data_IF_184937850323
#
_entry.id   IF_184937850323
#
_cell.length_a   1.000
_cell.length_b   1.000
_cell.length_c   1.000
_cell.angle_alpha   90.00
_cell.angle_beta   90.00
_cell.angle_gamma   90.00
#
_symmetry.space_group_name_H-M   'P 1'
#
loop_
_entity.id
_entity.type
_entity.pdbx_description
1 polymer ?
#
# COMPACT_ATOMS: atom_id res chain seq x y z
N UNK A 1 -4.37 -3.41 -15.07
CA UNK A 1 -4.10 -2.02 -14.52
C UNK A 1 -4.38 -1.26 -15.76
N UNK A 2 -5.29 -0.16 -15.59
CA UNK A 2 -4.75 1.15 -16.84
C UNK A 2 -4.16 2.41 -15.58
N UNK A 3 -2.90 2.42 -16.70
CA UNK A 3 -1.86 3.31 -16.78
C UNK A 3 -2.50 4.87 -16.43
N UNK A 4 -2.93 5.26 -15.46
CA UNK A 4 -3.72 6.30 -15.82
C UNK A 4 -2.84 7.79 -15.13
N UNK A 5 -2.54 8.50 -16.43
CA UNK A 5 -1.80 9.84 -15.78
C UNK A 5 -2.06 10.79 -14.90
N UNK A 6 -3.78 11.02 -15.04
CA UNK A 6 -4.60 11.55 -14.34
C UNK A 6 -4.79 11.34 -12.44
N UNK A 7 -5.19 9.89 -12.57
CA UNK A 7 -4.67 9.60 -11.58
C UNK A 7 -3.40 9.53 -10.64
N UNK A 8 -2.20 9.56 -11.40
CA UNK A 8 -1.01 9.64 -10.82
C UNK A 8 -0.65 11.53 -10.37
N UNK A 9 -1.03 12.09 -11.15
CA UNK A 9 -1.05 13.66 -10.69
C UNK A 9 -2.00 13.71 -9.04
N UNK A 10 -3.53 12.86 -8.86
CA UNK A 10 -3.77 13.37 -8.01
C UNK A 10 -3.08 12.58 -6.99
N UNK A 11 -2.81 11.53 -6.89
CA UNK A 11 -2.04 10.69 -5.95
C UNK A 11 -0.60 11.38 -5.65
N UNK A 12 0.01 12.04 -6.39
CA UNK A 12 1.63 12.78 -6.08
C UNK A 12 1.00 14.13 -5.26
N UNK A 13 -0.42 15.27 -5.56
CA UNK A 13 -1.24 16.02 -4.84
C UNK A 13 -1.15 15.72 -3.46
N UNK A 14 -1.65 14.56 -3.31
CA UNK A 14 -2.07 13.99 -1.88
C UNK A 14 -1.08 13.79 -0.95
N UNK A 15 0.22 13.31 -1.94
CA UNK A 15 1.44 12.71 -1.34
C UNK A 15 2.10 13.80 -0.40
N UNK A 16 1.70 15.14 -1.58
CA UNK A 16 2.58 16.71 -1.09
C UNK A 16 1.47 17.17 0.03
N UNK A 17 0.32 16.54 0.10
CA UNK A 17 -0.43 17.79 0.63
C UNK A 17 -0.72 16.97 2.57
N UNK A 18 -0.50 15.80 2.76
CA UNK A 18 -0.76 14.97 3.58
C UNK A 18 0.35 14.47 4.02
N UNK A 19 1.75 14.52 3.22
CA UNK A 19 2.66 13.92 3.72
C UNK A 19 4.30 14.52 3.63
N UNK A 20 4.25 16.07 2.92
CA UNK A 20 5.09 16.83 2.56
C UNK A 20 6.59 15.98 1.52
N UNK A 21 5.70 14.83 0.95
CA UNK A 21 6.79 14.17 0.18
C UNK A 21 6.19 14.23 -1.50
N UNK A 22 6.89 14.65 -2.53
CA UNK A 22 6.79 14.65 -3.52
C UNK A 22 7.31 14.20 -4.70
N UNK A 23 6.62 13.12 -4.68
CA UNK A 23 6.94 11.50 -5.71
C UNK A 23 7.16 12.03 -6.79
N UNK A 24 7.75 11.67 -8.27
CA UNK A 24 7.96 11.90 -9.31
C UNK A 24 6.93 10.89 -9.74
N UNK A 25 6.50 11.33 -10.75
CA UNK A 25 4.80 10.68 -11.43
C UNK A 25 4.98 9.04 -11.93
N UNK A 26 6.53 9.56 -12.70
CA UNK A 26 7.32 8.15 -12.93
C UNK A 26 7.10 6.59 -11.59
N UNK A 27 7.72 7.56 -10.68
CA UNK A 27 7.41 6.65 -10.19
C UNK A 27 6.31 6.37 -8.69
N UNK A 28 5.26 6.94 -9.38
CA UNK A 28 4.08 6.38 -9.03
C UNK A 28 3.30 5.30 -10.14
N UNK A 29 3.78 4.03 -9.69
CA UNK A 29 3.40 2.81 -10.26
C UNK A 29 3.22 1.92 -8.97
N UNK A 30 2.70 0.73 -9.61
CA UNK A 30 2.80 -0.58 -8.50
C UNK A 30 2.87 -1.87 -9.48
N UNK A 31 3.84 -3.14 -9.24
CA UNK A 31 3.89 -3.94 -10.08
C UNK A 31 3.53 -5.28 -8.91
N UNK A 32 2.91 -4.88 -7.88
CA UNK A 32 2.84 -5.45 -7.20
C UNK A 32 4.05 -5.78 -5.73
N UNK A 33 3.90 -6.25 -4.62
CA UNK A 33 4.43 -6.48 -3.58
C UNK A 33 5.69 -7.39 -3.70
N UNK A 34 5.41 -8.40 -4.70
CA UNK A 34 6.47 -9.67 -5.18
C UNK A 34 7.04 -9.23 -6.24
N UNK A 35 6.83 -7.95 -6.75
CA UNK A 35 7.85 -7.80 -8.32
C UNK A 35 9.25 -6.96 -7.30
N UNK A 36 10.42 -6.97 -8.14
CA UNK A 36 12.00 -6.56 -7.95
C UNK A 36 11.53 -4.62 -8.35
N UNK A 37 10.20 -4.51 -8.70
CA UNK A 37 9.76 -3.04 -9.34
C UNK A 37 8.90 -2.73 -8.33
N UNK A 38 8.60 -2.42 -7.17
CA UNK A 38 7.18 -1.62 -6.03
C UNK A 38 7.65 -0.48 -6.41
N UNK A 39 6.19 -0.08 -5.73
CA UNK A 39 5.51 1.26 -5.65
C UNK A 39 7.07 2.43 -4.56
N UNK A 40 7.16 3.26 -4.80
CA UNK A 40 8.66 4.10 -4.16
C UNK A 40 8.26 3.86 -2.66
N UNK A 41 7.03 3.96 -2.33
CA UNK A 41 6.94 3.68 -0.48
C UNK A 41 7.02 2.73 -0.23
N UNK A 42 6.97 1.65 -1.11
CA UNK A 42 7.09 0.22 -0.39
C UNK A 42 8.60 -0.08 -0.31
N UNK A 43 9.15 0.36 -1.07
CA UNK A 43 11.12 0.25 -1.10
C UNK A 43 11.44 -0.06 0.34
N UNK A 44 10.92 0.53 1.17
CA UNK A 44 11.41 0.79 2.74
C UNK A 44 10.55 0.33 4.05
N UNK A 45 9.50 0.06 2.88
CA UNK A 45 8.25 -0.58 4.15
C UNK A 45 9.03 -1.38 4.91
N UNK A 46 8.18 -1.30 6.49
CA UNK A 46 9.02 -1.63 7.97
C UNK A 46 8.79 -3.20 7.51
N UNK A 47 7.40 -3.21 6.98
CA UNK A 47 6.61 -4.79 7.14
C UNK A 47 7.59 -5.60 6.15
N UNK A 48 7.69 -5.10 5.02
CA UNK A 48 8.49 -5.92 3.83
C UNK A 48 9.80 -6.48 5.03
N UNK A 49 11.02 -5.31 5.53
CA UNK A 49 11.47 -5.87 6.50
C UNK A 49 11.61 -6.48 7.31
N UNK A 50 10.12 -6.80 8.07
CA UNK A 50 9.25 -7.95 8.84
C UNK A 50 9.59 -8.95 8.27
N UNK A 51 8.45 -9.03 7.44
CA UNK A 51 9.02 -10.65 6.86
C UNK A 51 9.80 -11.24 6.55
N UNK A 52 10.97 -10.47 5.69
CA UNK A 52 12.64 -10.85 5.33
C UNK A 52 13.00 -11.74 6.22
N UNK A 53 12.62 -10.84 7.60
CA UNK A 53 13.65 -11.18 8.91
C UNK A 53 13.18 -12.64 9.50
N UNK A 54 11.54 -12.52 9.44
CA UNK A 54 10.72 -13.77 9.78
C UNK A 54 10.59 -14.99 8.68
N UNK A 55 11.10 -14.84 7.12
CA UNK A 55 11.44 -15.66 6.28
C UNK A 55 9.96 -16.54 5.99
N UNK A 56 9.48 -15.25 6.07
CA UNK A 56 7.58 -15.27 5.07
C UNK A 56 7.45 -14.38 4.19
N UNK A 57 6.32 -14.76 3.10
CA UNK A 57 6.07 -14.18 1.81
C UNK A 57 5.56 -12.72 2.08
N UNK A 58 4.22 -12.73 3.10
CA UNK A 58 3.49 -11.52 3.50
C UNK A 58 3.00 -11.60 4.91
N UNK A 59 2.57 -10.64 5.12
CA UNK A 59 2.10 -10.42 6.48
C UNK A 59 1.22 -10.98 6.64
N UNK A 60 0.66 -11.44 5.95
CA UNK A 60 -0.66 -12.82 6.10
C UNK A 60 -0.42 -13.97 6.14
N UNK A 61 0.42 -14.41 6.17
CA UNK A 61 1.47 -15.82 6.43
C UNK A 61 2.13 -15.33 8.17
N UNK A 62 2.20 -14.32 8.63
CA UNK A 62 2.48 -14.25 10.40
C UNK A 62 1.59 -14.45 11.33
N UNK A 63 2.23 -15.43 11.94
CA UNK A 63 1.08 -16.21 12.87
C UNK A 63 0.24 -15.19 13.71
N UNK A 64 0.73 -14.03 14.04
CA UNK A 64 0.21 -12.61 14.77
C UNK A 64 -0.22 -12.18 13.74
N UNK A 65 -0.67 -12.13 12.28
CA UNK A 65 -1.37 -11.18 11.45
C UNK A 65 -2.87 -11.01 11.66
N UNK A 66 -3.41 -10.25 12.10
CA UNK A 66 -2.59 -8.61 11.89
C UNK A 66 -2.15 -8.32 13.36
N UNK A 67 -1.01 -7.57 13.26
CA UNK A 67 -0.08 -7.78 14.58
C UNK A 67 -0.53 -6.45 14.71
N UNK A 68 -0.67 -5.73 15.82
CA UNK A 68 -1.36 -4.74 16.45
C UNK A 68 -0.77 -3.50 15.80
N UNK A 69 0.55 -2.97 15.76
CA UNK A 69 1.02 -2.41 14.87
C UNK A 69 0.28 -1.86 12.76
N UNK A 70 0.72 -2.98 12.68
CA UNK A 70 0.25 -3.18 11.55
C UNK A 70 -1.42 -2.83 11.48
N UNK A 71 -2.11 -3.05 12.41
CA UNK A 71 -3.67 -3.09 12.61
C UNK A 71 -4.24 -1.71 12.88
N UNK A 72 -3.35 -1.14 13.64
CA UNK A 72 -3.50 0.66 14.03
C UNK A 72 -2.81 1.10 12.55
N UNK A 73 -1.86 0.93 12.22
CA UNK A 73 -1.51 1.40 10.50
C UNK A 73 -2.52 1.30 9.43
N UNK A 74 -3.59 0.35 9.37
CA UNK A 74 -4.48 -0.09 8.67
C UNK A 74 -5.41 0.32 9.13
N UNK A 75 -5.73 0.62 10.24
CA UNK A 75 -7.42 1.72 10.85
C UNK A 75 -7.07 2.73 10.51
N UNK A 76 -5.95 3.69 10.78
CA UNK A 76 -5.21 4.97 10.09
C UNK A 76 -5.71 5.16 9.23
N UNK A 77 -4.93 4.69 8.09
CA UNK A 77 -4.16 4.90 6.59
C UNK A 77 -4.90 4.26 5.39
N UNK A 78 -5.48 3.17 6.38
CA UNK A 78 -6.19 2.34 4.81
C UNK A 78 -7.52 2.40 4.60
N UNK A 79 -8.04 3.44 4.03
CA UNK A 79 -8.97 4.37 3.20
C UNK A 79 -10.38 3.48 2.85
N UNK A 80 -10.55 2.91 3.68
CA UNK A 80 -12.16 2.41 3.56
C UNK A 80 -13.32 2.88 2.41
N UNK A 81 -13.34 3.88 2.04
CA UNK A 81 -13.62 4.67 0.98
C UNK A 81 -13.33 4.54 -0.42
N UNK A 82 -12.07 3.69 -0.56
CA UNK A 82 -11.72 3.68 -2.08
C UNK A 82 -10.97 2.42 -2.13
N UNK A 83 -11.74 1.66 -1.65
CA UNK A 83 -11.97 0.06 -1.83
C UNK A 83 -13.35 0.16 -2.81
N UNK A 84 -13.42 -0.73 -3.87
CA UNK A 84 -14.88 -0.31 -4.72
C UNK A 84 -15.74 -0.92 -3.76
N UNK A 85 -16.64 -0.46 -3.91
CA UNK A 85 -18.04 -0.66 -3.32
C UNK A 85 -18.22 -2.00 -4.22
N UNK A 86 -18.20 -2.80 -4.07
CA UNK A 86 -18.88 -4.50 -4.53
C UNK A 86 -19.60 -4.55 -3.17
N UNK A 87 -20.57 -3.84 -3.40
CA UNK A 87 -22.14 -4.21 -2.39
C UNK A 87 -21.78 -6.04 -2.38
N UNK A 88 -21.30 -6.61 -1.74
CA UNK A 88 -21.23 -8.28 -0.62
C UNK A 88 -22.26 -8.62 -0.32
N UNK A 89 -23.05 -9.02 -1.43
CA UNK A 89 -25.25 -9.04 -1.05
C UNK A 89 -24.65 -10.24 -0.49
N UNK A 90 -24.90 -10.22 0.91
CA UNK A 90 -25.40 -11.39 2.09
C UNK A 90 -26.65 -12.30 1.28
N UNK A 91 -26.38 -13.43 -0.23
CA UNK A 91 -27.65 -14.10 0.35
C UNK A 91 -28.06 -14.73 1.61
#
# INVERSE_FOLDING_TARGET
>A
MKNDNILRKQSQQFYIETFGLDIPLDEIHCRGGRSKDVFYLCSNCPWMMCCKGKNIKSCSECTEYPCNPLADYMEKYVNRCNQVQEKRSKS
#
